data_IF_786220664701
#
_entry.id   IF_786220664701
#
_cell.length_a   1.000
_cell.length_b   1.000
_cell.length_c   1.000
_cell.angle_alpha   90.00
_cell.angle_beta   90.00
_cell.angle_gamma   90.00
#
_symmetry.space_group_name_H-M   'P 1'
#
loop_
_entity.id
_entity.type
_entity.pdbx_description
1 polymer ?
#
# COMPACT_ATOMS: atom_id res chain seq x y z
N UNK A 1 -5.78 11.64 5.08
CA UNK A 1 -5.83 10.29 4.66
C UNK A 1 -4.73 10.93 3.00
N UNK A 2 -3.92 9.87 2.75
CA UNK A 2 -2.69 9.99 1.95
C UNK A 2 -3.06 8.86 0.68
N UNK A 3 -2.97 9.36 -0.73
CA UNK A 3 -3.53 8.67 -1.97
C UNK A 3 -3.08 7.05 -1.68
N UNK A 4 -2.31 6.73 -0.89
CA UNK A 4 -1.51 5.65 -0.31
C UNK A 4 -2.40 4.84 0.51
N UNK A 5 -2.92 5.51 1.20
CA UNK A 5 -3.86 5.07 2.42
C UNK A 5 -5.12 4.58 1.78
N UNK A 6 -5.78 5.35 1.32
CA UNK A 6 -6.76 5.32 0.13
C UNK A 6 -7.09 4.36 -0.83
N UNK A 7 -6.04 4.07 -1.66
CA UNK A 7 -5.46 2.77 -2.59
C UNK A 7 -5.59 1.60 -2.07
N UNK A 8 -5.09 1.36 -0.89
CA UNK A 8 -4.94 0.58 0.11
C UNK A 8 -6.20 -0.05 0.61
N UNK A 9 -6.93 0.68 0.56
CA UNK A 9 -8.12 0.50 1.04
C UNK A 9 -9.29 -0.47 0.28
N UNK A 10 -9.05 0.57 -1.03
CA UNK A 10 -9.91 -0.09 -2.22
C UNK A 10 -9.25 -1.42 -2.41
N UNK A 11 -7.96 -1.72 -2.44
CA UNK A 11 -7.49 -2.89 -3.37
C UNK A 11 -8.17 -3.88 -2.23
N UNK A 12 -8.38 -3.73 -0.61
CA UNK A 12 -8.67 -4.47 0.42
C UNK A 12 -10.11 -4.85 -0.07
N UNK A 13 -10.94 -4.06 -0.35
CA UNK A 13 -12.44 -3.83 0.11
C UNK A 13 -12.78 -5.00 -1.50
N UNK A 14 -11.49 -4.44 -2.84
CA UNK A 14 -11.83 -5.42 -4.11
C UNK A 14 -11.32 -6.66 -3.63
N UNK A 15 -10.37 -6.62 -2.72
CA UNK A 15 -10.00 -8.54 -2.73
C UNK A 15 -11.34 -9.16 -1.68
N UNK A 16 -11.87 -8.38 -0.84
CA UNK A 16 -12.87 -9.07 -0.33
C UNK A 16 -13.76 -9.69 -1.22
N UNK A 17 -14.20 -8.62 -1.72
CA UNK A 17 -15.86 -8.67 -2.73
C UNK A 17 -15.23 -9.44 -4.14
N UNK A 18 -14.05 -9.43 -4.52
CA UNK A 18 -13.73 -10.22 -5.88
C UNK A 18 -12.66 -10.93 -5.86
N UNK A 19 -12.14 -11.31 -4.61
CA UNK A 19 -10.67 -11.94 -4.83
C UNK A 19 -11.12 -13.51 -4.25
N UNK A 20 -11.12 -14.34 -4.83
CA UNK A 20 -11.21 -16.16 -4.26
C UNK A 20 -10.06 -16.73 -4.67
N UNK A 21 -9.02 -17.54 -4.11
CA UNK A 21 -7.80 -18.06 -4.05
C UNK A 21 -8.09 -19.55 -4.60
N UNK A 22 -8.80 -19.89 -4.59
CA UNK A 22 -9.45 -21.22 -5.00
C UNK A 22 -9.73 -21.06 -6.33
N UNK A 23 -10.74 -20.28 -6.81
CA UNK A 23 -11.18 -20.00 -7.94
C UNK A 23 -11.20 -19.60 -8.78
N UNK A 24 -10.09 -18.10 -8.47
CA UNK A 24 -9.75 -16.72 -9.52
C UNK A 24 -8.30 -16.62 -8.71
N UNK A 25 -7.08 -17.15 -8.92
CA UNK A 25 -6.00 -17.24 -8.02
C UNK A 25 -5.15 -16.13 -8.48
N UNK A 26 -5.21 -15.81 -9.99
CA UNK A 26 -4.90 -14.86 -10.54
C UNK A 26 -5.25 -13.16 -10.03
N UNK A 27 -6.32 -13.40 -10.25
CA UNK A 27 -7.64 -12.15 -9.29
C UNK A 27 -6.81 -11.91 -8.06
N UNK A 28 -7.01 -13.02 -6.98
CA UNK A 28 -6.42 -12.63 -5.69
C UNK A 28 -5.02 -12.62 -5.58
N UNK A 29 -4.41 -13.08 -6.49
CA UNK A 29 -2.79 -12.69 -6.18
C UNK A 29 -2.51 -11.16 -6.35
N UNK A 30 -3.34 -10.97 -7.90
CA UNK A 30 -3.16 -9.37 -8.41
C UNK A 30 -3.36 -8.35 -7.24
N UNK A 31 -4.80 -8.52 -6.50
CA UNK A 31 -5.04 -7.40 -5.61
C UNK A 31 -4.15 -7.66 -4.15
N UNK A 32 -3.73 -8.64 -3.98
CA UNK A 32 -2.32 -9.02 -2.37
C UNK A 32 -1.15 -8.01 -3.35
N UNK A 33 -0.73 -8.44 -4.23
CA UNK A 33 0.72 -7.47 -4.84
C UNK A 33 0.30 -6.15 -4.88
N UNK A 34 -0.84 -5.55 -5.42
CA UNK A 34 -1.31 -3.74 -5.08
C UNK A 34 -2.02 -3.53 -3.93
N UNK A 35 -2.14 -4.45 -2.81
CA UNK A 35 -2.07 -4.45 -1.55
C UNK A 35 -0.67 -4.02 -0.97
N UNK A 36 0.37 -5.47 -0.90
CA UNK A 36 1.85 -5.01 -0.63
C UNK A 36 2.54 -3.66 -1.51
N UNK A 37 2.64 -3.42 -2.59
CA UNK A 37 2.90 -2.12 -3.28
C UNK A 37 2.24 -0.93 -2.58
N UNK A 38 1.44 -0.71 -2.39
CA UNK A 38 0.84 0.55 -2.02
C UNK A 38 1.37 0.78 -0.36
N UNK A 39 1.36 -0.84 0.08
CA UNK A 39 2.18 -0.70 1.75
C UNK A 39 3.82 -0.34 1.54
N UNK A 40 4.28 -0.41 0.64
CA UNK A 40 5.62 -0.28 0.30
C UNK A 40 5.61 1.01 0.10
N UNK A 41 5.06 1.42 -0.93
CA UNK A 41 4.87 2.74 -0.97
C UNK A 41 5.26 4.08 0.10
N UNK A 42 4.13 3.08 0.90
CA UNK A 42 3.42 4.55 1.97
C UNK A 42 4.88 4.15 2.84
N UNK A 43 5.60 3.30 3.34
CA UNK A 43 6.31 2.95 3.94
C UNK A 43 7.70 3.54 3.83
N UNK A 44 8.04 3.58 1.93
CA UNK A 44 9.09 4.86 1.20
C UNK A 44 8.70 6.24 2.02
N UNK A 45 7.38 6.64 1.83
CA UNK A 45 7.14 7.78 2.16
C UNK A 45 7.47 8.46 3.45
N UNK A 46 7.01 7.78 4.27
CA UNK A 46 7.05 7.39 5.90
C UNK A 46 8.98 7.76 6.15
N UNK A 47 9.40 7.01 5.47
CA UNK A 47 11.29 7.07 5.57
C UNK A 47 11.63 8.09 4.94
N UNK A 48 11.45 8.90 3.65
CA UNK A 48 11.71 10.12 3.20
C UNK A 48 11.65 11.33 4.05
N UNK A 49 9.89 11.19 5.20
CA UNK A 49 9.73 12.61 5.58
C UNK A 49 10.76 12.42 7.47
N UNK A 50 10.70 10.92 7.48
CA UNK A 50 11.55 11.23 8.78
C UNK A 50 12.81 11.93 8.07
N UNK A 51 13.67 11.08 6.95
CA UNK A 51 14.92 11.83 6.39
C UNK A 51 15.18 13.11 6.78
N UNK A 52 14.31 13.97 5.95
CA UNK A 52 13.38 15.36 5.71
C UNK A 52 13.82 15.92 7.16
N UNK A 53 13.37 15.44 7.81
CA UNK A 53 13.12 15.88 9.56
C UNK A 53 14.04 15.89 10.19
N UNK A 54 15.00 14.84 9.82
CA UNK A 54 16.43 14.44 10.40
C UNK A 54 17.63 15.64 10.03
N UNK A 55 17.12 15.80 8.52
CA UNK A 55 18.12 17.11 8.06
C UNK A 55 17.88 18.32 8.13
N UNK A 56 16.64 18.82 8.36
CA UNK A 56 16.12 19.89 8.82
C UNK A 56 16.35 20.59 10.56
N UNK A 57 16.20 19.48 11.09
CA UNK A 57 16.81 19.65 12.66
C UNK A 57 18.90 19.40 12.80
N UNK A 58 19.44 19.64 11.47
CA UNK A 58 20.64 19.77 11.75
C UNK A 58 21.41 21.10 11.13
N UNK A 59 20.30 21.78 10.49
CA UNK A 59 20.39 23.14 10.29
C UNK A 59 19.67 24.29 11.35
#
# INVERSE_FOLDING_TARGET
>A
MSAASDAKRMFVENLNAFGDQKTQPEKYNLYLGLIYLVASVEQVQQDLEQIKQLLAKRH
#
